data_IF_682856468484
#
_entry.id   IF_682856468484
#
_cell.length_a   1.000
_cell.length_b   1.000
_cell.length_c   1.000
_cell.angle_alpha   90.00
_cell.angle_beta   90.00
_cell.angle_gamma   90.00
#
_symmetry.space_group_name_H-M   'P 1'
#
loop_
_entity.id
_entity.type
_entity.pdbx_description
1 polymer ?
#
# COMPACT_ATOMS: atom_id res chain seq x y z
N UNK A 1 8.44 18.28 32.43
CA UNK A 1 9.59 17.07 32.37
C UNK A 1 9.25 17.13 30.85
N UNK A 2 10.35 17.19 30.15
CA UNK A 2 10.68 16.93 29.10
C UNK A 2 10.58 15.44 28.53
N UNK A 3 9.57 14.85 27.96
CA UNK A 3 10.17 13.42 27.43
C UNK A 3 10.96 13.24 26.23
N UNK A 4 12.00 13.07 26.70
CA UNK A 4 13.27 12.52 25.84
C UNK A 4 12.91 11.84 24.53
N UNK A 5 12.48 12.46 23.16
CA UNK A 5 11.90 11.83 22.17
C UNK A 5 12.60 10.95 21.57
N UNK A 6 13.62 10.59 21.78
CA UNK A 6 15.08 9.63 21.35
C UNK A 6 14.51 8.14 21.35
N UNK A 7 13.82 8.13 22.79
CA UNK A 7 13.04 6.27 22.80
C UNK A 7 11.99 5.23 21.76
N UNK A 8 11.61 6.52 20.86
CA UNK A 8 10.40 6.30 20.25
C UNK A 8 10.94 5.71 18.80
N UNK A 9 12.31 5.71 18.36
CA UNK A 9 13.09 5.36 17.24
C UNK A 9 12.99 4.23 16.96
N UNK A 10 12.67 3.60 17.93
CA UNK A 10 13.10 2.09 18.08
C UNK A 10 11.61 1.20 17.61
N UNK A 11 11.79 -0.05 16.34
CA UNK A 11 10.20 -0.36 15.72
C UNK A 11 10.56 -1.94 16.52
N UNK A 12 9.40 -2.05 17.19
CA UNK A 12 9.20 -2.94 17.39
C UNK A 12 8.35 -4.70 16.51
N UNK A 13 8.42 -4.19 15.28
CA UNK A 13 8.35 -5.01 14.07
C UNK A 13 8.81 -5.96 13.63
N UNK A 14 8.79 -7.21 13.68
CA UNK A 14 9.73 -8.58 13.73
C UNK A 14 9.50 -8.88 12.17
N UNK A 15 10.25 -9.47 11.68
CA UNK A 15 10.54 -10.12 10.15
C UNK A 15 10.09 -11.43 10.49
N UNK A 16 8.72 -11.57 9.37
CA UNK A 16 8.98 -12.84 9.44
C UNK A 16 9.54 -13.73 8.50
N UNK A 17 9.68 -15.13 8.88
CA UNK A 17 10.44 -16.47 8.06
C UNK A 17 9.90 -17.10 7.31
N UNK A 18 9.87 -17.32 6.24
CA UNK A 18 11.92 -16.86 5.88
C UNK A 18 11.96 -15.49 4.90
N UNK A 19 12.75 -15.22 5.43
CA UNK A 19 13.06 -13.50 4.92
C UNK A 19 14.59 -13.88 4.58
N UNK A 20 14.87 -12.66 3.52
CA UNK A 20 16.42 -12.21 2.88
C UNK A 20 16.69 -10.80 3.42
N UNK A 21 18.34 -10.68 3.49
CA UNK A 21 18.35 -9.42 4.22
C UNK A 21 18.53 -8.84 2.77
N UNK A 22 18.02 -7.64 2.03
CA UNK A 22 18.32 -6.98 1.26
C UNK A 22 19.26 -6.15 1.50
N UNK A 23 19.76 -5.31 0.16
CA UNK A 23 20.72 -3.76 0.53
C UNK A 23 20.07 -2.58 0.66
N UNK A 24 19.95 -2.05 -0.30
CA UNK A 24 19.05 -0.49 -0.16
C UNK A 24 17.70 -1.07 -0.76
N UNK A 25 16.77 -0.54 -0.16
CA UNK A 25 15.33 0.05 -0.20
C UNK A 25 14.85 1.67 -0.32
N UNK A 26 14.43 1.87 -1.36
CA UNK A 26 14.25 3.00 -1.46
C UNK A 26 12.60 3.08 -1.27
N UNK A 27 12.31 4.17 -0.22
CA UNK A 27 10.85 4.33 0.40
C UNK A 27 10.37 5.62 -0.29
N UNK A 28 9.14 5.85 -0.78
CA UNK A 28 8.76 7.89 -1.34
C UNK A 28 6.86 7.28 -0.34
N UNK A 29 6.90 8.43 0.08
CA UNK A 29 5.67 8.92 0.77
C UNK A 29 5.15 9.82 0.00
N UNK A 30 3.70 10.26 -1.04
CA UNK A 30 3.37 11.19 -1.18
C UNK A 30 2.14 11.26 -0.30
N UNK A 31 1.25 12.73 -0.38
CA UNK A 31 0.23 12.86 0.75
C UNK A 31 -0.13 14.47 -0.14
N UNK A 32 -1.97 13.91 -0.31
CA UNK A 32 -2.13 14.82 -1.54
C UNK A 32 -3.54 14.45 -2.30
N UNK A 33 -4.46 15.51 -2.89
CA UNK A 33 -5.32 14.91 -3.60
C UNK A 33 -4.74 14.33 -4.98
N UNK A 34 -4.65 12.99 -5.10
CA UNK A 34 -4.50 12.22 -6.12
C UNK A 34 -5.89 11.70 -7.27
N UNK A 35 -5.91 12.17 -8.05
CA UNK A 35 -7.38 11.58 -8.82
C UNK A 35 -6.72 9.88 -9.46
N UNK A 36 -7.63 9.24 -9.91
CA UNK A 36 -7.43 7.61 -9.96
C UNK A 36 -6.49 7.96 -11.65
N UNK A 37 -6.83 8.71 -12.38
CA UNK A 37 -5.82 8.93 -13.41
C UNK A 37 -4.26 9.04 -12.79
N UNK A 38 -4.25 9.77 -12.26
CA UNK A 38 -2.82 10.17 -11.64
C UNK A 38 -2.16 8.78 -11.27
N UNK A 39 -3.13 8.07 -10.38
CA UNK A 39 -2.48 7.06 -9.77
C UNK A 39 -2.18 5.92 -10.84
N UNK A 40 -3.29 5.72 -11.66
CA UNK A 40 -3.08 4.62 -12.63
C UNK A 40 -1.70 5.25 -13.75
N UNK A 41 -1.49 6.05 -14.14
CA UNK A 41 -0.05 6.49 -14.89
C UNK A 41 1.18 5.92 -13.68
N UNK A 42 0.89 6.76 -12.73
CA UNK A 42 2.06 5.71 -11.54
C UNK A 42 2.17 4.41 -11.84
N UNK A 43 1.23 3.78 -11.96
CA UNK A 43 1.44 2.60 -11.74
C UNK A 43 1.76 1.97 -12.79
N UNK A 44 1.38 2.01 -13.92
CA UNK A 44 2.03 1.88 -15.02
C UNK A 44 3.45 2.18 -15.69
N UNK A 45 4.26 3.05 -14.92
CA UNK A 45 5.70 3.88 -14.78
C UNK A 45 5.78 3.05 -14.12
N UNK A 46 5.53 2.60 -12.59
CA UNK A 46 6.11 1.75 -11.79
C UNK A 46 6.52 0.14 -12.53
N UNK A 47 5.60 -0.26 -12.89
CA UNK A 47 5.59 -1.50 -13.80
C UNK A 47 6.60 -1.58 -15.12
N UNK A 48 6.69 -0.46 -15.88
CA UNK A 48 7.97 -0.23 -16.66
C UNK A 48 8.90 -0.71 -15.89
N UNK A 49 8.94 0.10 -14.78
CA UNK A 49 9.92 0.48 -14.51
C UNK A 49 10.74 -0.96 -13.50
N UNK A 50 9.76 -1.80 -12.94
CA UNK A 50 10.28 -2.97 -12.23
C UNK A 50 10.86 -4.35 -13.54
N UNK A 51 10.67 -3.67 -14.83
CA UNK A 51 11.40 -4.87 -16.00
C UNK A 51 12.39 -4.11 -16.23
N UNK A 52 12.99 -2.88 -15.87
CA UNK A 52 14.43 -2.11 -16.34
C UNK A 52 15.44 -2.65 -14.92
N UNK A 53 14.63 -3.27 -13.73
CA UNK A 53 15.64 -3.09 -12.61
C UNK A 53 15.67 -4.47 -11.52
N UNK A 54 16.94 -4.96 -11.29
CA UNK A 54 16.95 -6.41 -11.21
C UNK A 54 16.47 -6.40 -9.49
N UNK A 55 15.26 -6.10 -9.17
CA UNK A 55 14.88 -6.30 -7.82
C UNK A 55 13.94 -7.38 -8.01
N UNK A 56 13.48 -7.92 -6.68
CA UNK A 56 12.58 -9.21 -6.78
C UNK A 56 10.95 -8.84 -6.67
N UNK A 57 11.00 -7.46 -6.70
CA UNK A 57 9.49 -6.82 -6.56
C UNK A 57 9.88 -5.73 -5.69
N UNK A 58 8.52 -4.43 -6.95
CA UNK A 58 8.25 -3.14 -6.17
C UNK A 58 6.94 -3.13 -5.52
N UNK A 59 6.75 -2.15 -4.82
CA UNK A 59 5.23 -2.09 -4.17
C UNK A 59 4.80 -0.70 -4.10
N UNK A 60 3.20 -0.83 -4.34
CA UNK A 60 2.68 0.70 -4.01
C UNK A 60 1.20 -0.08 -2.99
N UNK A 61 1.34 1.02 -2.34
CA UNK A 61 0.19 1.37 -1.15
C UNK A 61 -0.64 2.56 -1.78
N UNK A 62 -1.62 2.19 -2.04
CA UNK A 62 -2.61 3.62 -2.35
C UNK A 62 -4.13 3.28 -0.96
N UNK A 63 -3.66 5.00 -0.05
CA UNK A 63 -4.67 5.14 1.25
C UNK A 63 -5.77 6.00 0.34
N UNK A 64 -6.80 5.63 0.96
CA UNK A 64 -7.81 6.70 0.35
C UNK A 64 -8.13 7.71 1.83
N UNK A 65 -9.37 8.83 1.87
CA UNK A 65 -9.45 9.53 2.68
C UNK A 65 -10.65 8.74 3.82
N UNK A 66 -10.15 8.62 4.85
CA UNK A 66 -11.44 8.04 6.04
C UNK A 66 -12.85 9.06 5.81
N UNK A 67 -12.32 10.51 5.13
CA UNK A 67 -13.94 11.05 5.14
C UNK A 67 -14.59 10.71 3.60
N UNK A 68 -14.23 9.87 2.77
CA UNK A 68 -14.95 9.19 1.91
C UNK A 68 -16.15 8.61 1.44
N UNK A 69 -17.22 8.90 0.83
CA UNK A 69 -18.45 8.50 1.10
C UNK A 69 -18.77 7.61 0.60
N UNK A 70 -18.18 6.75 -0.50
CA UNK A 70 -18.41 5.61 -1.58
C UNK A 70 -17.00 5.16 -1.05
N UNK A 71 -17.03 3.65 -1.47
CA UNK A 71 -16.12 2.61 -1.24
C UNK A 71 -15.89 2.46 -3.00
N UNK A 72 -16.81 1.63 -3.23
CA UNK A 72 -16.68 0.90 -3.93
C UNK A 72 -18.45 0.89 -4.72
N UNK A 73 -18.81 0.21 -5.65
CA UNK A 73 -19.53 0.69 -6.84
C UNK A 73 -20.83 0.73 -6.20
N UNK A 74 -22.07 1.10 -5.85
CA UNK A 74 -23.37 1.12 -5.69
C UNK A 74 -23.26 1.48 -4.17
N UNK A 75 -22.39 0.46 -3.25
CA UNK A 75 -22.94 0.28 -2.14
C UNK A 75 -22.56 1.55 -1.07
N UNK A 76 -23.18 2.19 -0.72
CA UNK A 76 -23.05 3.43 0.29
C UNK A 76 -22.22 3.14 1.54
N UNK A 77 -22.08 3.93 1.98
CA UNK A 77 -20.71 3.72 3.25
C UNK A 77 -22.21 3.59 4.39
N UNK A 78 -22.28 2.33 4.91
CA UNK A 78 -22.74 2.76 6.72
C UNK A 78 -21.94 3.54 7.10
N UNK A 79 -22.80 4.83 7.35
CA UNK A 79 -21.91 6.04 8.28
C UNK A 79 -21.50 5.76 9.65
N UNK A 80 -21.46 4.59 9.53
CA UNK A 80 -20.72 4.61 11.20
C UNK A 80 -18.95 3.88 11.48
N UNK A 81 -18.86 3.60 10.60
CA UNK A 81 -16.96 3.40 10.21
C UNK A 81 -16.13 3.94 9.16
N UNK A 82 -15.29 4.21 9.68
CA UNK A 82 -14.09 5.11 9.11
C UNK A 82 -14.02 4.89 7.37
N UNK A 83 -14.18 5.31 6.79
CA UNK A 83 -14.04 4.99 5.37
C UNK A 83 -12.83 4.73 4.50
N UNK A 84 -11.61 4.33 5.10
CA UNK A 84 -9.95 3.81 4.98
C UNK A 84 -10.31 2.38 4.12
N UNK A 85 -10.45 3.24 2.81
CA UNK A 85 -9.77 2.19 2.01
C UNK A 85 -8.47 2.30 1.54
N UNK A 86 -8.15 0.91 1.52
CA UNK A 86 -6.64 1.21 0.93
C UNK A 86 -6.07 -0.18 0.00
N UNK A 87 -5.36 0.32 -0.95
CA UNK A 87 -4.95 -0.97 -1.76
C UNK A 87 -3.39 -0.81 -2.00
N UNK A 88 -2.92 -2.43 -1.74
CA UNK A 88 -1.57 -2.60 -1.77
C UNK A 88 -1.56 -3.28 -3.21
N UNK A 89 -0.56 -2.97 -3.96
CA UNK A 89 -0.16 -3.79 -5.18
C UNK A 89 0.85 -3.91 -4.88
N UNK A 90 1.73 -5.44 -4.85
CA UNK A 90 3.07 -6.01 -4.92
C UNK A 90 3.45 -6.85 -6.43
N UNK A 91 4.19 -6.21 -7.32
CA UNK A 91 4.66 -6.54 -8.40
C UNK A 91 6.19 -6.94 -8.72
N UNK A 92 6.52 -7.92 -9.51
CA UNK A 92 7.43 -7.91 -10.27
C UNK A 92 7.24 -7.74 -11.90
N UNK A 93 8.35 -8.38 -12.56
CA UNK A 93 8.00 -8.59 -14.38
C UNK A 93 6.72 -9.48 -15.30
N UNK A 94 6.71 -10.41 -14.15
CA UNK A 94 5.73 -11.54 -14.45
C UNK A 94 4.57 -11.65 -13.83
N UNK A 95 4.39 -11.25 -12.87
CA UNK A 95 3.62 -11.67 -11.56
C UNK A 95 3.15 -10.29 -10.50
N UNK A 96 1.85 -10.60 -10.13
CA UNK A 96 1.21 -9.63 -9.36
C UNK A 96 0.16 -9.69 -7.92
N UNK A 97 0.21 -9.25 -7.02
CA UNK A 97 -0.42 -9.26 -5.91
C UNK A 97 -1.45 -8.01 -5.47
N UNK A 98 -2.49 -8.16 -5.67
CA UNK A 98 -3.36 -7.30 -5.41
C UNK A 98 -4.10 -7.27 -4.07
N UNK A 99 -3.79 -6.67 -2.76
CA UNK A 99 -4.74 -6.60 -1.67
C UNK A 99 -5.62 -5.33 -1.72
N UNK A 100 -6.87 -5.54 -1.19
CA UNK A 100 -7.60 -4.63 -0.32
C UNK A 100 -7.72 -4.70 0.81
N UNK A 101 -7.67 -3.13 1.58
CA UNK A 101 -8.30 -3.64 2.87
C UNK A 101 -9.29 -2.09 2.88
N UNK A 102 -10.27 -3.13 3.67
CA UNK A 102 -11.83 -2.36 3.61
C UNK A 102 -11.54 -2.34 5.17
N UNK A 103 -12.23 -1.48 6.29
CA UNK A 103 -12.29 -1.18 7.42
C UNK A 103 -13.42 -2.49 7.99
N UNK A 104 -14.15 -3.04 7.18
CA UNK A 104 -14.89 -4.44 7.97
C UNK A 104 -13.79 -5.72 7.61
N UNK A 105 -13.40 -5.57 8.62
CA UNK A 105 -12.83 -6.81 9.71
C UNK A 105 -11.52 -7.94 8.10
N UNK A 106 -11.62 -8.03 7.18
CA UNK A 106 -11.15 -9.09 6.07
C UNK A 106 -10.35 -8.31 4.82
N UNK A 107 -8.95 -8.54 4.70
CA UNK A 107 -8.13 -8.37 4.20
C UNK A 107 -8.32 -9.75 2.34
N UNK A 108 -8.40 -9.00 1.60
CA UNK A 108 -8.83 -9.85 0.03
C UNK A 108 -7.76 -10.10 0.04
N UNK A 109 -7.43 -11.19 -0.42
CA UNK A 109 -6.27 -11.07 -1.57
C UNK A 109 -6.39 -12.27 -2.54
N UNK A 110 -6.23 -11.35 -3.79
CA UNK A 110 -7.02 -11.82 -4.92
C UNK A 110 -5.54 -11.70 -5.83
N UNK A 111 -5.38 -13.31 -5.81
CA UNK A 111 -4.69 -13.75 -6.73
C UNK A 111 -4.45 -13.84 -8.09
N UNK A 112 -4.12 -13.51 -9.23
CA UNK A 112 -4.30 -14.09 -10.40
C UNK A 112 -3.14 -14.67 -10.98
N UNK A 113 -3.22 -15.63 -11.58
CA UNK A 113 -2.88 -16.61 -12.25
C UNK A 113 -2.25 -15.96 -13.43
#
# INVERSE_FOLDING_TARGET
LGTNQSENYHTSYVTLEPNEKLGQVKFLQWRGFFTVTKIKELLHELIQYATLINKPWISIYVQGFSDSPVAWGSDEHHYYINGDNAYLAIFNETNYLLCTQTCSKTIQINKCI
#
